data_IF_122826402392
#
_entry.id   IF_122826402392
#
_cell.length_a   1.000
_cell.length_b   1.000
_cell.length_c   1.000
_cell.angle_alpha   90.00
_cell.angle_beta   90.00
_cell.angle_gamma   90.00
#
_symmetry.space_group_name_H-M   'P 1'
#
loop_
_entity.id
_entity.type
_entity.pdbx_description
1 polymer ?
#
# COMPACT_ATOMS: atom_id res chain seq x y z
N UNK A 1 -13.48 -17.25 10.51
CA UNK A 1 -13.84 -16.13 9.40
C UNK A 1 -12.65 -15.77 9.09
N UNK A 2 -12.22 -16.48 7.61
CA UNK A 2 -11.39 -15.60 7.09
C UNK A 2 -11.80 -13.99 6.56
N UNK A 3 -11.29 -12.97 7.17
CA UNK A 3 -11.36 -11.54 6.52
C UNK A 3 -10.54 -11.50 5.41
N UNK A 4 -10.50 -11.70 4.46
CA UNK A 4 -10.42 -11.91 3.22
C UNK A 4 -9.40 -10.05 3.37
N UNK A 5 -8.80 -9.63 2.24
CA UNK A 5 -7.92 -8.14 2.09
C UNK A 5 -9.30 -7.34 1.69
N UNK A 6 -9.37 -6.00 2.00
CA UNK A 6 -10.37 -5.47 1.71
C UNK A 6 -10.05 -5.01 0.54
N UNK A 7 -10.75 -4.54 -0.46
CA UNK A 7 -10.49 -3.68 -1.67
C UNK A 7 -9.75 -2.57 -1.52
N UNK A 8 -10.27 -2.08 -0.41
CA UNK A 8 -9.02 -0.70 -0.19
C UNK A 8 -7.74 -1.26 -0.12
N UNK A 9 -7.48 -2.08 0.24
CA UNK A 9 -6.17 -2.81 1.06
C UNK A 9 -5.37 -3.14 -0.22
N UNK A 10 -6.02 -3.99 -1.11
CA UNK A 10 -5.68 -4.18 -2.57
C UNK A 10 -5.24 -3.03 -3.39
N UNK A 11 -6.22 -2.52 -3.62
CA UNK A 11 -5.98 -1.05 -4.10
C UNK A 11 -4.86 0.20 -3.72
N UNK A 12 -4.37 0.05 -2.65
CA UNK A 12 -3.15 0.18 -1.84
C UNK A 12 -1.59 -0.40 -2.25
N UNK A 13 -2.05 -1.64 -1.77
CA UNK A 13 -1.22 -2.34 -2.47
C UNK A 13 -0.65 -2.37 -4.25
N UNK A 14 -1.46 -2.56 -4.76
CA UNK A 14 -1.64 -2.48 -6.31
C UNK A 14 -0.75 -0.74 -6.27
N UNK A 15 -1.05 0.01 -5.44
CA UNK A 15 -1.15 1.90 -5.96
C UNK A 15 0.83 1.91 -5.67
N UNK A 16 1.26 1.04 -4.63
CA UNK A 16 2.38 1.13 -4.18
C UNK A 16 3.64 0.47 -5.03
N UNK A 17 2.84 -1.13 -5.64
CA UNK A 17 3.32 -1.57 -6.64
C UNK A 17 3.46 -0.79 -7.97
N UNK A 18 3.02 0.51 -8.02
CA UNK A 18 3.06 1.30 -9.48
C UNK A 18 3.53 2.63 -9.01
N UNK A 19 3.85 2.82 -7.78
CA UNK A 19 4.42 4.21 -7.42
C UNK A 19 5.45 5.01 -7.80
N UNK A 20 6.27 4.06 -8.33
CA UNK A 20 7.77 4.04 -8.89
C UNK A 20 7.54 4.82 -10.52
N UNK A 21 6.04 4.95 -11.15
CA UNK A 21 5.87 5.25 -11.92
C UNK A 21 5.49 6.19 -12.11
N UNK A 22 5.11 7.29 -11.36
CA UNK A 22 4.20 8.55 -10.70
C UNK A 22 5.68 9.49 -10.41
N UNK A 23 5.48 10.80 -11.44
CA UNK A 23 6.86 11.90 -10.96
C UNK A 23 6.10 12.65 -9.95
N UNK A 24 5.01 12.66 -9.49
CA UNK A 24 3.85 13.46 -8.69
C UNK A 24 4.80 13.33 -7.02
N UNK A 25 4.27 14.22 -6.41
CA UNK A 25 4.25 13.94 -4.70
C UNK A 25 3.66 12.64 -4.59
N UNK A 26 4.02 11.95 -3.32
CA UNK A 26 3.12 10.83 -3.23
C UNK A 26 1.74 11.29 -2.62
N UNK A 27 1.96 12.08 -1.59
CA UNK A 27 0.58 12.70 -1.06
C UNK A 27 -0.20 12.97 -1.54
N UNK A 28 0.19 13.78 -3.05
CA UNK A 28 -1.13 13.88 -3.65
C UNK A 28 -1.81 13.19 -4.97
N UNK A 29 -0.76 12.03 -5.41
CA UNK A 29 -1.57 10.65 -5.87
C UNK A 29 -2.04 9.56 -4.45
N UNK A 30 -1.67 9.91 -3.52
CA UNK A 30 -2.56 8.89 -2.67
C UNK A 30 -3.68 9.95 -2.78
N UNK A 31 -4.33 11.31 -2.52
CA UNK A 31 -5.27 12.05 -2.56
C UNK A 31 -5.89 11.72 -3.99
N UNK A 32 -5.31 11.52 -4.79
CA UNK A 32 -6.15 11.35 -6.10
C UNK A 32 -6.49 10.09 -6.50
N UNK A 33 -5.96 9.37 -6.35
CA UNK A 33 -5.88 7.72 -6.73
C UNK A 33 -6.82 6.67 -5.71
N UNK A 34 -6.44 7.34 -4.35
CA UNK A 34 -6.83 6.51 -3.13
C UNK A 34 -8.25 6.99 -2.47
N UNK A 35 -7.94 8.54 -3.14
CA UNK A 35 -9.43 9.58 -2.56
C UNK A 35 -9.29 9.60 -0.71
N UNK A 36 -8.11 9.48 -0.45
CA UNK A 36 -7.65 9.39 1.20
C UNK A 36 -6.66 9.88 1.66
N UNK A 37 -6.08 10.41 2.95
CA UNK A 37 -5.54 11.44 3.53
C UNK A 37 -4.29 10.24 3.47
N UNK A 38 -3.01 11.13 2.96
CA UNK A 38 -1.66 10.57 3.55
C UNK A 38 -1.75 9.89 4.85
N UNK A 39 -2.00 10.23 6.25
CA UNK A 39 -1.75 9.88 7.16
C UNK A 39 -2.77 8.25 7.46
N UNK A 40 -3.93 8.80 6.92
CA UNK A 40 -4.67 7.15 6.62
C UNK A 40 -3.84 5.95 5.92
N UNK A 41 -3.57 6.90 4.76
CA UNK A 41 -2.88 5.67 3.79
C UNK A 41 -1.31 5.18 4.80
N UNK A 42 -0.96 5.70 5.96
CA UNK A 42 0.68 5.50 5.85
C UNK A 42 0.13 4.22 6.87
N UNK A 43 -0.97 4.69 8.02
CA UNK A 43 -1.36 3.74 8.80
C UNK A 43 -2.05 2.43 8.02
N UNK A 44 -2.72 2.50 7.06
CA UNK A 44 -3.21 1.04 6.69
C UNK A 44 -2.15 0.33 5.80
N UNK A 45 -1.06 1.27 5.12
CA UNK A 45 0.07 0.47 5.14
C UNK A 45 0.73 -0.30 5.82
N UNK A 46 1.03 0.27 6.79
CA UNK A 46 1.63 -0.39 8.55
C UNK A 46 1.51 -1.59 8.73
N UNK A 47 -0.05 -1.18 8.86
CA UNK A 47 -0.86 -2.36 9.35
C UNK A 47 -0.75 -3.82 8.16
N UNK A 48 -0.65 -3.44 6.88
CA UNK A 48 -0.65 -4.46 5.46
C UNK A 48 0.71 -4.84 5.63
N UNK A 49 2.11 -4.48 5.93
CA UNK A 49 3.09 -4.72 6.10
C UNK A 49 3.37 -6.19 7.02
N UNK A 50 2.53 -5.82 8.22
CA UNK A 50 2.54 -6.51 9.57
C UNK A 50 1.55 -7.91 8.96
N UNK A 51 0.66 -7.60 8.17
CA UNK A 51 -0.19 -8.85 7.51
C UNK A 51 0.04 -9.85 6.41
N UNK A 52 0.08 -10.78 7.01
CA UNK A 52 1.05 -11.90 5.83
C UNK A 52 -0.16 -12.34 4.73
N UNK A 53 -1.12 -11.69 4.75
CA UNK A 53 -2.36 -12.08 3.36
C UNK A 53 -1.81 -10.76 2.30
N UNK A 54 -1.34 -9.78 3.07
CA UNK A 54 -0.53 -8.48 1.69
C UNK A 54 0.34 -8.76 0.88
N UNK A 55 1.56 -10.53 1.84
CA UNK A 55 2.41 -10.93 1.05
C UNK A 55 2.37 -11.89 -0.10
N UNK A 56 1.16 -12.24 0.92
CA UNK A 56 0.58 -13.51 -0.42
C UNK A 56 -0.02 -12.94 -1.93
N UNK A 57 -0.73 -11.69 -1.41
CA UNK A 57 -1.20 -10.97 -2.81
C UNK A 57 -0.20 -10.14 -3.32
N UNK A 58 0.79 -9.19 -2.87
CA UNK A 58 1.98 -8.34 -3.33
C UNK A 58 3.02 -8.89 -2.57
N UNK A 59 3.57 -9.97 -2.82
CA UNK A 59 5.02 -10.26 -1.99
C UNK A 59 6.39 -9.52 -2.80
N UNK A 60 6.60 -8.70 -4.06
CA UNK A 60 7.45 -8.03 -4.20
C UNK A 60 7.17 -6.57 -4.23
N UNK A 61 6.00 -6.03 -3.69
CA UNK A 61 5.78 -5.12 -2.99
C UNK A 61 6.13 -4.79 -2.02
N UNK A 62 5.46 -5.55 -1.24
CA UNK A 62 5.51 -5.46 0.43
C UNK A 62 7.26 -5.92 0.80
N UNK A 63 7.99 -6.45 0.00
CA UNK A 63 9.48 -6.47 -0.02
C UNK A 63 10.06 -5.23 -0.39
N UNK A 64 9.62 -4.52 -1.06
CA UNK A 64 10.56 -3.34 -1.36
C UNK A 64 10.40 -2.11 -0.50
N UNK A 65 8.80 -2.26 0.10
CA UNK A 65 8.44 -1.31 1.08
C UNK A 65 9.41 -1.47 2.41
N UNK A 66 9.28 -2.88 3.12
CA UNK A 66 10.34 -3.85 4.06
C UNK A 66 11.49 -2.55 3.83
N UNK A 67 12.62 -2.77 2.50
CA UNK A 67 13.71 -2.81 2.39
C UNK A 67 13.87 -0.97 2.31
N UNK A 68 13.35 0.14 1.85
CA UNK A 68 12.54 1.29 2.16
C UNK A 68 12.53 1.77 3.55
N UNK A 69 12.28 1.06 4.78
CA UNK A 69 12.56 1.38 5.96
C UNK A 69 13.49 1.14 6.81
N UNK A 70 14.67 0.17 6.34
CA UNK A 70 15.79 -0.27 7.12
C UNK A 70 16.61 0.63 7.16
#
# INVERSE_FOLDING_TARGET
MLRDLSDRDIRILDFEGSWWLYPEPKDQAIREYLKMSASRYYQALRRLMDDPRARDHAPMTVRRLRRHRS
#
